data_IF_815996497835
#
_entry.id   IF_815996497835
#
_cell.length_a   1.000
_cell.length_b   1.000
_cell.length_c   1.000
_cell.angle_alpha   90.00
_cell.angle_beta   90.00
_cell.angle_gamma   90.00
#
_symmetry.space_group_name_H-M   'P 1'
#
loop_
_entity.id
_entity.type
_entity.pdbx_description
1 polymer ?
#
# COMPACT_ATOMS: atom_id res chain seq x y z
N UNK A 1 -4.90 -36.95 34.07
CA UNK A 1 -4.85 -36.21 32.98
C UNK A 1 -3.38 -36.42 32.34
N UNK A 2 -3.51 -37.05 31.39
CA UNK A 2 -1.97 -37.28 30.41
C UNK A 2 -1.04 -35.81 29.97
N UNK A 3 0.07 -36.23 30.20
CA UNK A 3 1.41 -35.01 29.88
C UNK A 3 1.18 -35.32 28.50
N UNK A 4 0.72 -36.92 27.66
CA UNK A 4 1.11 -36.57 25.89
C UNK A 4 -0.15 -36.15 25.54
N UNK A 5 -0.90 -35.78 26.02
CA UNK A 5 -1.82 -35.01 24.93
C UNK A 5 -1.51 -33.48 24.32
N UNK A 6 -0.35 -32.64 24.56
CA UNK A 6 -0.13 -31.35 24.78
C UNK A 6 0.67 -31.27 23.22
N UNK A 7 0.72 -32.19 22.41
CA UNK A 7 1.62 -31.79 21.66
C UNK A 7 0.66 -32.28 20.03
N UNK A 8 -0.04 -30.76 19.73
CA UNK A 8 -0.65 -30.98 18.58
C UNK A 8 0.60 -31.10 17.14
N UNK A 9 0.38 -31.85 15.98
CA UNK A 9 1.17 -31.62 15.17
C UNK A 9 1.17 -30.27 14.57
N UNK A 10 2.14 -29.93 14.85
CA UNK A 10 2.70 -28.15 14.61
C UNK A 10 2.97 -28.25 13.24
N UNK A 11 2.96 -28.56 12.71
CA UNK A 11 3.08 -28.94 10.99
C UNK A 11 1.72 -28.81 10.24
N UNK A 12 0.73 -29.33 10.71
CA UNK A 12 -0.50 -29.21 10.12
C UNK A 12 -1.07 -27.85 10.41
N UNK A 13 -1.40 -27.61 11.45
CA UNK A 13 -1.55 -26.21 12.16
C UNK A 13 -0.96 -25.18 11.22
N UNK A 14 0.10 -25.33 11.70
CA UNK A 14 1.19 -24.26 10.22
C UNK A 14 0.75 -24.01 9.25
N UNK A 15 0.82 -25.35 8.60
CA UNK A 15 0.36 -25.58 7.41
C UNK A 15 -0.89 -24.93 7.13
N UNK A 16 -1.80 -25.10 8.22
CA UNK A 16 -3.10 -24.22 7.77
C UNK A 16 -3.40 -22.96 8.47
N UNK A 17 -2.38 -22.75 9.59
CA UNK A 17 -2.46 -21.14 9.55
C UNK A 17 -1.86 -20.65 8.66
N UNK A 18 -0.58 -20.82 7.61
CA UNK A 18 -0.19 -19.89 6.31
C UNK A 18 -1.20 -20.28 5.62
N UNK A 19 -1.97 -21.42 5.20
CA UNK A 19 -2.85 -21.14 4.22
C UNK A 19 -4.10 -20.54 4.79
N UNK A 20 -3.91 -19.56 5.76
CA UNK A 20 -4.84 -18.05 6.24
C UNK A 20 -4.92 -17.78 4.99
N UNK A 21 -6.50 -18.03 4.27
CA UNK A 21 -6.26 -17.27 2.64
C UNK A 21 -5.97 -16.66 1.97
N UNK A 22 -5.48 -16.97 0.81
CA UNK A 22 -4.73 -16.66 -0.46
C UNK A 22 -5.52 -15.53 -0.58
N UNK A 23 -7.11 -15.86 -0.69
CA UNK A 23 -8.29 -15.28 -1.27
C UNK A 23 -7.96 -13.62 -0.95
N UNK A 24 -8.69 -13.43 0.25
CA UNK A 24 -8.40 -11.73 0.92
C UNK A 24 -7.03 -10.78 0.57
N UNK A 25 -5.90 -11.78 0.74
CA UNK A 25 -4.34 -11.10 0.30
C UNK A 25 -4.33 -11.00 -0.91
N UNK A 26 -4.74 -11.88 -1.94
CA UNK A 26 -4.96 -11.87 -3.16
C UNK A 26 -5.85 -10.56 -3.96
N UNK A 27 -6.80 -10.98 -3.03
CA UNK A 27 -7.69 -9.87 -3.55
C UNK A 27 -7.52 -8.60 -3.12
N UNK A 28 -6.73 -8.11 -2.04
CA UNK A 28 -6.28 -7.06 -1.81
C UNK A 28 -5.52 -6.23 -2.66
N UNK A 29 -4.54 -7.26 -2.86
CA UNK A 29 -3.37 -6.80 -3.65
C UNK A 29 -3.49 -6.48 -4.95
N UNK A 30 -4.57 -7.38 -5.86
CA UNK A 30 -5.20 -7.00 -7.44
C UNK A 30 -6.12 -6.07 -7.08
N UNK A 31 -6.85 -5.09 -6.16
CA UNK A 31 -7.61 -4.37 -6.09
C UNK A 31 -6.28 -3.50 -5.71
N UNK A 32 -5.00 -3.14 -4.93
CA UNK A 32 -4.17 -2.30 -5.26
C UNK A 32 -3.62 -1.72 -6.28
N UNK A 33 -3.24 -3.19 -7.16
CA UNK A 33 -3.02 -3.37 -8.70
C UNK A 33 -3.69 -2.84 -9.61
N UNK A 34 -5.01 -2.83 -9.17
CA UNK A 34 -6.17 -2.62 -10.22
C UNK A 34 -6.36 -3.65 -11.54
N UNK A 35 -5.90 -5.00 -10.72
CA UNK A 35 -6.19 -5.96 -11.58
C UNK A 35 -7.17 -7.08 -11.34
N UNK A 36 -8.26 -6.59 -10.29
CA UNK A 36 -9.07 -7.53 -10.59
C UNK A 36 -9.85 -8.17 -11.43
N UNK A 37 -10.01 -7.15 -12.09
CA UNK A 37 -10.74 -7.48 -14.01
C UNK A 37 -9.88 -8.04 -15.02
N UNK A 38 -8.48 -8.20 -14.87
CA UNK A 38 -7.68 -8.33 -15.57
C UNK A 38 -8.04 -9.88 -15.65
N UNK A 39 -7.97 -10.39 -16.67
CA UNK A 39 -7.72 -11.92 -16.87
C UNK A 39 -6.69 -12.80 -16.13
N UNK A 40 -5.37 -12.05 -15.56
CA UNK A 40 -4.72 -12.58 -14.71
C UNK A 40 -5.25 -12.27 -12.92
N UNK A 41 -6.00 -11.28 -12.77
CA UNK A 41 -6.59 -10.88 -11.46
C UNK A 41 -7.85 -12.21 -11.37
N UNK A 42 -8.44 -12.34 -12.39
CA UNK A 42 -9.53 -13.25 -12.24
C UNK A 42 -9.16 -14.87 -12.61
N UNK A 43 -8.25 -15.61 -12.89
CA UNK A 43 -7.58 -16.02 -12.63
C UNK A 43 -6.88 -16.83 -11.06
N UNK A 44 -6.32 -15.77 -10.71
CA UNK A 44 -5.52 -15.94 -9.40
C UNK A 44 -6.77 -15.63 -8.22
N UNK A 45 -7.40 -14.85 -8.19
CA UNK A 45 -8.64 -15.02 -7.36
C UNK A 45 -9.19 -16.20 -7.68
N UNK A 46 -9.53 -17.25 -8.49
CA UNK A 46 -10.37 -18.49 -8.55
C UNK A 46 -9.25 -19.22 -8.40
N UNK A 47 -8.69 -19.19 -8.62
CA UNK A 47 -7.19 -20.30 -7.80
C UNK A 47 -7.02 -20.06 -6.24
N UNK A 48 -7.01 -18.88 -5.79
CA UNK A 48 -6.90 -18.36 -4.34
C UNK A 48 -8.29 -18.92 -3.87
N UNK A 49 -9.35 -18.75 -4.45
CA UNK A 49 -10.72 -19.35 -4.02
C UNK A 49 -11.03 -21.08 -4.13
N UNK A 50 -10.13 -21.26 -4.88
CA UNK A 50 -10.28 -23.08 -5.33
C UNK A 50 -9.10 -23.59 -4.01
N UNK A 51 -8.18 -22.92 -4.09
CA UNK A 51 -6.79 -23.32 -2.80
C UNK A 51 -7.12 -23.47 -1.74
N UNK A 52 -7.89 -21.34 -0.81
CA UNK A 52 -8.60 -21.56 0.37
C UNK A 52 -9.81 -22.49 1.03
N UNK A 53 -10.90 -22.95 0.09
CA UNK A 53 -11.49 -23.73 -0.24
C UNK A 53 -10.79 -25.18 0.19
N UNK A 54 -9.99 -25.96 -0.48
CA UNK A 54 -9.50 -26.97 -0.51
C UNK A 54 -8.72 -27.11 0.99
N UNK A 55 -8.20 -25.77 1.04
CA UNK A 55 -7.17 -25.83 2.23
C UNK A 55 -7.95 -25.56 3.84
N UNK A 56 -9.35 -25.41 3.83
CA UNK A 56 -10.50 -25.42 4.53
C UNK A 56 -10.82 -26.77 4.91
N UNK A 57 -11.01 -27.67 3.56
CA UNK A 57 -11.32 -29.14 3.70
C UNK A 57 -9.88 -30.21 3.78
N UNK A 58 -8.96 -29.88 3.44
CA UNK A 58 -8.12 -30.57 4.55
C UNK A 58 -7.77 -30.30 6.00
N UNK A 59 -7.42 -29.31 6.46
CA UNK A 59 -8.03 -28.53 7.85
C UNK A 59 -8.80 -29.32 8.82
N UNK A 60 -10.38 -29.12 7.73
CA UNK A 60 -11.22 -29.93 8.39
C UNK A 60 -11.18 -31.44 8.83
N UNK A 61 -10.44 -32.04 7.85
CA UNK A 61 -9.96 -33.42 7.58
C UNK A 61 -9.32 -33.99 8.25
N UNK A 62 -8.55 -32.80 8.79
CA UNK A 62 -7.14 -33.15 9.76
C UNK A 62 -7.98 -32.73 10.86
N UNK A 63 -8.51 -31.73 11.74
CA UNK A 63 -9.06 -31.99 12.64
C UNK A 63 -9.78 -32.81 13.44
N UNK A 64 -10.45 -33.50 11.72
CA UNK A 64 -11.42 -34.61 12.23
C UNK A 64 -10.51 -36.37 12.62
N UNK A 65 -9.63 -35.68 11.61
CA UNK A 65 -9.31 -36.97 12.02
C UNK A 65 -8.42 -37.32 13.25
N UNK A 66 -7.58 -36.21 13.58
CA UNK A 66 -6.75 -35.81 15.03
C UNK A 66 -8.27 -36.22 16.02
N UNK A 67 -9.19 -35.51 16.11
CA UNK A 67 -10.30 -36.28 16.85
C UNK A 67 -10.06 -37.52 17.18
N UNK A 68 -10.07 -38.05 16.15
CA UNK A 68 -10.85 -39.55 15.99
C UNK A 68 -9.89 -40.47 16.42
N UNK A 69 -8.05 -40.31 16.42
CA UNK A 69 -7.23 -40.61 17.33
C UNK A 69 -7.35 -41.02 19.02
N UNK A 70 -7.99 -40.12 19.07
CA UNK A 70 -8.87 -40.42 20.48
C UNK A 70 -10.51 -41.26 20.74
N UNK A 71 -11.06 -41.27 20.12
CA UNK A 71 -12.40 -42.13 19.71
C UNK A 71 -12.93 -41.43 18.75
N UNK A 72 -13.80 -42.47 17.69
CA UNK A 72 -14.61 -42.31 16.36
C UNK A 72 -15.73 -41.52 16.62
N UNK A 73 -16.05 -41.58 17.88
CA UNK A 73 -17.37 -40.66 18.25
C UNK A 73 -17.01 -39.39 18.17
N UNK A 74 -15.44 -38.67 18.78
CA UNK A 74 -15.21 -37.36 18.59
C UNK A 74 -15.25 -36.70 17.26
N UNK A 75 -14.47 -37.48 16.49
CA UNK A 75 -14.87 -37.15 14.80
C UNK A 75 -15.88 -37.19 14.09
N UNK A 76 -17.16 -38.09 14.94
CA UNK A 76 -18.84 -37.80 14.65
C UNK A 76 -19.27 -36.35 15.27
N UNK A 77 -19.17 -35.98 16.45
CA UNK A 77 -19.49 -35.32 17.01
C UNK A 77 -18.51 -33.39 16.28
N UNK A 78 -17.57 -33.60 16.03
CA UNK A 78 -16.99 -32.83 15.24
C UNK A 78 -17.77 -32.35 13.76
N UNK A 79 -18.14 -33.14 13.17
CA UNK A 79 -18.48 -33.10 12.11
C UNK A 79 -20.10 -32.91 12.20
N UNK A 80 -20.49 -32.70 12.82
CA UNK A 80 -21.73 -32.49 13.30
C UNK A 80 -22.10 -31.09 13.82
N UNK A 81 -20.89 -30.42 14.66
CA UNK A 81 -20.98 -29.50 15.58
C UNK A 81 -20.58 -28.39 14.27
N UNK A 82 -19.58 -28.79 13.19
CA UNK A 82 -19.27 -27.70 12.13
C UNK A 82 -20.46 -27.63 11.33
N UNK A 83 -21.10 -28.51 10.80
CA UNK A 83 -22.75 -28.69 10.34
C UNK A 83 -23.33 -27.80 10.75
N UNK A 84 -23.54 -27.95 12.41
CA UNK A 84 -24.65 -27.00 12.60
C UNK A 84 -23.94 -25.16 12.95
N UNK A 85 -22.64 -25.47 13.39
CA UNK A 85 -21.99 -24.25 13.14
C UNK A 85 -22.53 -23.46 11.20
N UNK A 86 -22.17 -23.85 10.55
CA UNK A 86 -22.45 -23.36 9.29
C UNK A 86 -23.89 -23.37 9.03
N UNK A 87 -24.77 -24.41 9.96
CA UNK A 87 -26.31 -24.09 9.16
C UNK A 87 -27.03 -22.94 10.31
N UNK A 88 -26.03 -22.50 11.41
CA UNK A 88 -26.47 -21.66 11.87
C UNK A 88 -25.94 -20.03 11.52
N UNK A 89 -24.84 -19.77 11.49
CA UNK A 89 -24.42 -18.86 10.36
C UNK A 89 -25.29 -18.57 9.52
N UNK A 90 -25.73 -19.79 8.49
CA UNK A 90 -26.27 -18.99 6.84
C UNK A 90 -27.78 -19.18 6.91
N UNK A 91 -28.38 -19.67 8.49
CA UNK A 91 -29.98 -19.82 8.20
C UNK A 91 -30.52 -18.41 9.69
N UNK A 92 -29.45 -18.32 10.59
CA UNK A 92 -30.27 -17.40 11.51
C UNK A 92 -28.79 -16.38 11.71
N UNK A 93 -27.30 -16.00 11.84
CA UNK A 93 -26.95 -15.07 11.88
C UNK A 93 -27.16 -14.18 10.12
N UNK A 94 -26.21 -14.80 9.22
CA UNK A 94 -26.53 -14.09 7.70
C UNK A 94 -28.74 -13.63 7.79
N UNK A 95 -29.58 -14.12 7.99
CA UNK A 95 -30.69 -13.40 7.87
C UNK A 95 -31.11 -12.53 8.67
N UNK A 96 -30.90 -12.74 10.11
CA UNK A 96 -30.47 -11.45 11.08
C UNK A 96 -29.81 -10.09 10.46
N UNK A 97 -28.84 -10.27 10.04
CA UNK A 97 -27.76 -9.63 9.44
C UNK A 97 -28.00 -8.85 8.31
N UNK A 98 -29.22 -9.55 7.60
CA UNK A 98 -29.82 -8.71 6.28
C UNK A 98 -31.25 -7.66 6.73
N UNK A 99 -31.68 -8.76 7.59
CA UNK A 99 -32.89 -8.02 8.33
C UNK A 99 -32.49 -6.41 8.87
N UNK A 100 -31.07 -6.39 9.90
CA UNK A 100 -30.76 -4.97 10.28
C UNK A 100 -30.08 -4.26 9.16
N UNK A 101 -29.49 -4.82 7.90
CA UNK A 101 -29.26 -4.00 6.99
C UNK A 101 -30.42 -3.65 6.17
N UNK A 102 -31.50 -3.69 6.10
CA UNK A 102 -33.11 -3.55 5.22
C UNK A 102 -33.61 -2.69 5.89
N UNK A 103 -34.49 -3.47 7.29
CA UNK A 103 -35.35 -2.77 7.73
C UNK A 103 -35.24 -1.71 9.16
N UNK A 104 -33.76 -1.99 9.31
CA UNK A 104 -33.83 -0.88 10.86
C UNK A 104 -32.43 0.10 10.28
N UNK A 105 -32.15 0.27 9.26
CA UNK A 105 -30.91 1.32 9.48
C UNK A 105 -32.07 2.05 7.40
N UNK A 106 -32.58 3.12 7.46
CA UNK A 106 -33.13 3.64 6.19
C UNK A 106 -32.26 4.36 5.54
N UNK A 107 -32.57 4.60 4.43
CA UNK A 107 -31.39 5.31 3.86
C UNK A 107 -31.14 7.23 4.56
N UNK A 108 -29.37 7.11 4.37
CA UNK A 108 -28.97 8.15 4.74
C UNK A 108 -29.26 8.23 6.55
N UNK A 109 -29.28 7.54 7.11
CA UNK A 109 -29.03 7.27 8.24
C UNK A 109 -27.91 6.48 8.72
N UNK A 110 -27.10 7.11 9.95
CA UNK A 110 -25.64 5.86 10.01
C UNK A 110 -26.54 4.49 10.98
N UNK A 111 -25.52 3.23 10.92
CA UNK A 111 -25.90 1.91 11.19
C UNK A 111 -25.45 2.38 12.79
N UNK A 112 -27.00 1.51 13.56
CA UNK A 112 -26.43 2.57 15.25
C UNK A 112 -25.57 1.59 15.39
N UNK A 113 -24.83 2.26 16.78
CA UNK A 113 -23.56 2.09 17.59
C UNK A 113 -23.51 0.52 17.95
N UNK A 114 -24.60 0.28 18.35
CA UNK A 114 -25.01 -1.34 19.42
C UNK A 114 -25.12 -2.48 18.36
N UNK A 115 -25.46 -2.23 16.90
CA UNK A 115 -25.40 -3.09 15.93
C UNK A 115 -23.65 -3.32 15.74
N UNK A 116 -22.30 -2.27 15.60
CA UNK A 116 -21.23 -2.72 15.40
C UNK A 116 -20.93 -3.21 16.41
N UNK A 117 -21.10 -2.77 17.69
CA UNK A 117 -20.38 -3.45 19.11
C UNK A 117 -20.74 -5.11 18.90
N UNK A 118 -22.15 -5.12 18.58
CA UNK A 118 -22.50 -6.60 18.39
C UNK A 118 -21.54 -7.95 17.63
N UNK A 119 -21.30 -7.05 16.42
CA UNK A 119 -20.86 -7.88 15.28
C UNK A 119 -19.14 -7.85 16.22
N UNK A 120 -18.44 -6.89 16.54
CA UNK A 120 -17.40 -7.02 17.05
C UNK A 120 -17.28 -8.22 18.15
N UNK A 121 -18.11 -8.23 19.32
CA UNK A 121 -18.57 -8.96 19.96
C UNK A 121 -18.86 -10.06 19.49
N UNK A 122 -19.50 -10.56 18.31
CA UNK A 122 -19.61 -11.61 17.63
C UNK A 122 -18.91 -12.21 17.54
N UNK A 123 -17.45 -11.72 16.85
CA UNK A 123 -16.63 -11.96 16.53
C UNK A 123 -15.78 -12.93 17.59
N UNK A 124 -15.53 -12.05 18.59
CA UNK A 124 -15.24 -12.58 19.33
C UNK A 124 -15.78 -14.27 20.60
N UNK A 125 -16.81 -14.19 20.38
CA UNK A 125 -17.78 -14.96 20.62
C UNK A 125 -17.77 -16.34 19.44
N UNK A 126 -17.77 -15.76 18.44
CA UNK A 126 -17.02 -17.00 17.19
C UNK A 126 -15.93 -17.75 16.95
N UNK A 127 -14.93 -17.21 17.86
CA UNK A 127 -13.57 -17.49 17.85
C UNK A 127 -13.62 -18.49 19.26
N UNK A 128 -14.22 -17.97 20.11
CA UNK A 128 -14.33 -19.39 21.62
C UNK A 128 -15.36 -20.16 21.11
N UNK A 129 -16.68 -20.16 20.14
CA UNK A 129 -17.36 -21.50 19.55
C UNK A 129 -16.71 -22.02 18.84
N UNK A 130 -15.87 -21.65 17.87
CA UNK A 130 -14.73 -22.61 17.73
C UNK A 130 -13.92 -23.23 18.20
N UNK A 131 -13.20 -22.77 19.06
CA UNK A 131 -12.41 -23.41 20.11
C UNK A 131 -12.91 -24.24 20.69
N UNK A 132 -13.98 -24.00 21.21
CA UNK A 132 -14.80 -25.02 21.75
C UNK A 132 -14.94 -26.68 20.87
N UNK A 133 -15.24 -26.16 19.82
CA UNK A 133 -16.05 -27.40 19.19
C UNK A 133 -14.40 -27.80 18.33
N UNK A 134 -13.24 -27.38 19.07
CA UNK A 134 -11.77 -28.24 18.55
C UNK A 134 -11.74 -27.33 16.84
N UNK A 135 -12.27 -26.15 16.22
CA UNK A 135 -11.97 -25.42 15.36
C UNK A 135 -10.57 -24.68 16.02
N UNK A 136 -9.49 -24.42 14.43
CA UNK A 136 -8.74 -23.16 14.81
C UNK A 136 -9.45 -21.65 15.96
N UNK A 137 -9.12 -21.44 16.40
CA UNK A 137 -9.97 -19.96 17.36
C UNK A 137 -10.26 -18.88 16.24
N UNK A 138 -8.99 -18.48 15.08
CA UNK A 138 -9.26 -17.66 14.19
C UNK A 138 -10.35 -17.78 13.30
N UNK A 139 -10.91 -18.79 12.95
CA UNK A 139 -11.79 -19.16 11.71
C UNK A 139 -13.36 -18.75 12.29
N UNK A 140 -13.58 -18.43 13.36
CA UNK A 140 -15.16 -18.25 13.87
C UNK A 140 -15.13 -16.85 13.27
N UNK A 141 -14.21 -15.93 13.84
CA UNK A 141 -14.41 -14.34 13.08
C UNK A 141 -14.41 -14.50 11.72
N UNK A 142 -13.51 -14.89 10.61
CA UNK A 142 -13.60 -15.36 9.40
C UNK A 142 -14.93 -15.90 9.01
N UNK A 143 -15.52 -17.00 9.47
CA UNK A 143 -16.63 -17.37 9.11
C UNK A 143 -18.08 -16.34 9.04
N UNK A 144 -17.42 -15.65 10.55
CA UNK A 144 -18.78 -14.27 10.69
C UNK A 144 -18.66 -13.63 9.27
N UNK A 145 -17.26 -12.83 9.08
CA UNK A 145 -17.25 -12.36 8.19
C UNK A 145 -17.77 -12.49 7.17
N UNK A 146 -17.46 -13.72 5.88
CA UNK A 146 -18.42 -14.23 5.32
C UNK A 146 -19.99 -14.22 5.04
N UNK A 147 -20.73 -14.41 6.50
CA UNK A 147 -22.26 -14.00 6.43
C UNK A 147 -22.30 -12.30 6.29
N UNK A 148 -21.60 -11.63 7.09
CA UNK A 148 -21.77 -10.32 6.54
C UNK A 148 -22.03 -9.42 5.41
N UNK A 149 -22.88 -8.62 4.99
CA UNK A 149 -23.46 -7.91 3.84
C UNK A 149 -22.62 -7.44 3.31
N UNK A 150 -22.30 -7.48 2.25
CA UNK A 150 -21.39 -6.77 1.33
C UNK A 150 -21.89 -5.59 0.96
N UNK A 151 -21.30 -4.04 1.19
CA UNK A 151 -22.21 -2.83 0.82
C UNK A 151 -22.65 -1.88 1.90
N UNK A 152 -23.30 -1.06 1.39
CA UNK A 152 -23.93 -0.39 2.56
C UNK A 152 -25.17 -0.66 2.57
N UNK A 153 -25.29 -0.86 4.24
CA UNK A 153 -24.50 -0.13 4.77
C UNK A 153 -24.48 -0.60 6.17
N UNK A 154 -24.51 -1.52 7.06
CA UNK A 154 -23.85 -2.32 7.51
C UNK A 154 -22.16 -2.44 7.71
N UNK A 155 -22.02 -3.15 5.98
CA UNK A 155 -20.42 -3.73 5.60
C UNK A 155 -19.81 -2.68 5.46
N UNK A 156 -20.44 -1.34 4.63
CA UNK A 156 -19.26 -0.01 4.84
C UNK A 156 -18.72 0.55 5.98
N UNK A 157 -20.17 0.14 6.78
CA UNK A 157 -19.92 0.88 8.61
C UNK A 157 -18.30 0.10 9.19
N UNK A 158 -18.34 -0.91 9.00
CA UNK A 158 -18.06 -2.16 9.69
C UNK A 158 -16.19 -1.70 9.07
N UNK A 159 -16.51 -1.71 8.03
CA UNK A 159 -15.31 -1.86 7.37
C UNK A 159 -14.55 -0.09 7.42
N UNK A 160 -15.19 0.87 7.91
CA UNK A 160 -14.90 2.18 8.52
C UNK A 160 -14.38 2.04 9.84
N UNK A 161 -15.10 1.41 10.72
CA UNK A 161 -14.83 1.10 11.69
C UNK A 161 -13.75 0.39 12.25
N UNK A 162 -13.67 -0.92 11.34
CA UNK A 162 -12.07 -1.55 11.35
C UNK A 162 -11.30 -1.16 10.86
N UNK A 163 -11.05 -0.25 10.07
CA UNK A 163 -10.34 0.55 9.08
C UNK A 163 -9.76 2.23 10.28
N UNK A 164 -10.63 2.46 11.20
CA UNK A 164 -10.47 3.36 12.15
C UNK A 164 -9.57 2.57 13.39
N UNK A 165 -9.65 1.21 13.78
CA UNK A 165 -8.99 0.74 15.03
C UNK A 165 -8.00 0.24 13.99
N UNK A 166 -7.27 -0.51 12.87
CA UNK A 166 -6.47 -0.24 12.01
C UNK A 166 -5.12 1.06 12.27
N UNK A 167 -6.05 2.06 12.22
CA UNK A 167 -5.47 3.65 11.79
C UNK A 167 -5.32 4.23 12.89
N UNK A 168 -5.89 3.68 14.06
CA UNK A 168 -5.95 4.42 15.74
C UNK A 168 -5.20 4.17 16.85
N UNK A 169 -5.26 2.56 16.65
CA UNK A 169 -4.71 1.44 17.55
C UNK A 169 -3.20 0.43 16.40
N UNK A 170 -3.61 0.15 16.00
CA UNK A 170 -2.69 -0.62 15.21
C UNK A 170 -1.74 -0.24 14.62
N UNK A 171 -1.88 1.24 13.80
CA UNK A 171 -0.58 1.92 13.02
C UNK A 171 0.38 2.35 14.08
N UNK A 172 0.05 2.62 15.15
CA UNK A 172 1.39 3.43 15.94
C UNK A 172 1.97 2.30 16.10
N UNK A 173 1.58 0.75 16.63
CA UNK A 173 2.66 0.02 17.06
C UNK A 173 3.15 -0.79 15.40
N UNK A 174 2.74 -0.47 13.99
CA UNK A 174 3.59 -0.78 13.54
C UNK A 174 4.70 0.88 12.77
N UNK A 175 4.41 1.73 13.15
CA UNK A 175 5.40 2.84 13.25
C UNK A 175 6.03 2.69 14.54
N UNK A 176 6.44 2.14 15.74
CA UNK A 176 6.90 1.94 17.03
C UNK A 176 7.64 0.67 16.25
N UNK A 177 7.45 -0.63 15.41
CA UNK A 177 8.28 -1.61 15.17
C UNK A 177 9.10 -1.09 13.97
N UNK A 178 8.45 -0.01 13.04
CA UNK A 178 9.45 0.39 11.74
C UNK A 178 10.61 1.66 12.53
N UNK A 179 10.44 1.69 13.77
CA UNK A 179 11.27 2.80 14.32
C UNK A 179 12.29 1.93 15.39
N UNK A 180 11.67 0.83 15.26
CA UNK A 180 12.40 0.08 16.26
C UNK A 180 13.77 -1.37 15.73
N UNK A 181 13.32 -1.17 14.29
CA UNK A 181 14.05 -1.73 13.37
C UNK A 181 15.39 -0.93 13.40
N UNK A 182 15.10 1.14 13.25
CA UNK A 182 15.93 1.83 12.43
C UNK A 182 17.01 1.76 13.60
N UNK A 183 18.05 1.45 13.07
CA UNK A 183 19.55 1.36 13.97
C UNK A 183 19.80 2.75 14.00
N UNK A 184 19.41 3.35 15.19
CA UNK A 184 19.97 4.99 15.81
C UNK A 184 21.17 4.36 16.37
N UNK A 185 22.00 3.47 16.61
CA UNK A 185 23.16 3.55 17.75
C UNK A 185 24.50 3.26 15.94
N UNK A 186 23.91 2.57 14.92
CA UNK A 186 24.44 3.21 13.99
C UNK A 186 24.75 4.42 13.17
N UNK A 187 24.02 5.90 14.01
CA UNK A 187 24.13 7.25 13.63
C UNK A 187 25.26 7.63 14.22
N UNK A 188 25.09 7.04 15.86
CA UNK A 188 25.88 8.06 16.98
C UNK A 188 27.50 8.10 16.54
N UNK A 189 28.47 7.41 16.76
CA UNK A 189 29.43 7.58 16.49
C UNK A 189 30.33 7.21 14.63
N UNK A 190 29.80 6.33 13.96
CA UNK A 190 30.34 5.80 12.84
C UNK A 190 29.52 6.98 11.58
N UNK A 191 28.10 6.88 12.38
CA UNK A 191 27.35 7.14 11.27
C UNK A 191 27.36 9.09 11.46
N UNK A 192 28.21 9.68 12.51
CA UNK A 192 28.31 11.35 12.26
C UNK A 192 29.44 11.45 11.41
N UNK A 193 30.89 10.24 11.35
CA UNK A 193 31.43 10.84 10.32
C UNK A 193 30.91 10.63 9.20
N UNK A 194 30.09 9.01 8.09
CA UNK A 194 29.39 9.46 7.46
C UNK A 194 28.25 10.92 7.18
N UNK A 195 27.98 10.86 7.57
CA UNK A 195 26.86 12.43 7.39
C UNK A 195 27.61 13.52 7.51
N UNK A 196 28.95 13.90 8.20
CA UNK A 196 29.53 14.93 7.60
C UNK A 196 30.25 14.74 6.38
N UNK A 197 30.50 13.33 5.86
CA UNK A 197 30.89 13.26 5.03
C UNK A 197 30.10 13.22 3.69
N UNK A 198 28.71 13.36 3.67
CA UNK A 198 27.34 13.51 2.87
C UNK A 198 28.11 14.94 2.17
N UNK A 199 28.20 15.22 0.77
CA UNK A 199 28.68 16.07 -0.42
C UNK A 199 27.42 16.63 -0.64
N UNK A 200 26.14 15.89 -0.84
CA UNK A 200 24.81 16.42 -1.82
C UNK A 200 23.64 15.68 -1.16
N UNK A 201 22.47 15.85 -1.33
CA UNK A 201 21.04 14.83 -0.85
C UNK A 201 19.74 15.25 -2.06
N UNK A 202 19.85 13.89 -1.79
CA UNK A 202 18.22 13.94 -2.74
C UNK A 202 17.63 12.87 -2.23
N UNK A 203 16.01 13.17 -3.09
CA UNK A 203 14.90 12.12 -2.71
C UNK A 203 13.63 11.92 -3.61
N UNK A 204 13.37 10.91 -3.84
CA UNK A 204 12.45 10.62 -4.98
C UNK A 204 10.74 11.81 -4.01
N UNK A 205 10.18 12.44 -4.82
CA UNK A 205 9.02 12.48 -4.61
C UNK A 205 8.88 13.15 -2.87
N UNK A 206 8.58 12.96 -2.29
CA UNK A 206 8.09 13.10 -0.83
C UNK A 206 10.06 12.83 -0.27
N UNK A 207 10.60 11.98 -0.45
CA UNK A 207 12.30 12.14 -0.06
C UNK A 207 12.96 13.28 -0.16
N UNK A 208 12.47 14.41 -1.00
CA UNK A 208 12.65 15.67 -1.35
C UNK A 208 12.96 16.94 -0.51
N UNK A 209 11.44 16.52 0.82
CA UNK A 209 11.31 16.71 1.80
C UNK A 209 12.46 16.70 2.88
N UNK A 210 12.45 15.19 3.50
CA UNK A 210 13.25 14.61 4.10
C UNK A 210 14.97 14.79 3.74
N UNK A 211 15.04 14.96 2.55
CA UNK A 211 16.77 15.11 2.17
C UNK A 211 16.92 16.91 2.60
N UNK A 212 15.55 17.36 2.27
CA UNK A 212 16.29 19.28 2.29
C UNK A 212 15.87 19.03 4.39
N UNK A 213 15.39 18.55 5.36
CA UNK A 213 15.05 18.48 6.53
C UNK A 213 16.59 17.65 7.01
N UNK A 214 17.20 16.37 5.96
CA UNK A 214 18.41 16.04 6.40
C UNK A 214 19.28 17.02 6.53
N UNK A 215 19.26 17.69 5.18
CA UNK A 215 20.33 19.07 5.10
C UNK A 215 20.19 20.81 5.76
N UNK A 216 19.31 20.46 6.69
CA UNK A 216 18.90 21.40 7.85
C UNK A 216 17.87 22.62 6.89
N UNK A 217 17.63 22.45 5.71
CA UNK A 217 17.06 23.79 5.11
C UNK A 217 15.36 23.74 5.68
N UNK A 218 14.94 23.24 7.10
CA UNK A 218 14.17 23.12 8.05
C UNK A 218 13.98 22.76 9.15
N UNK A 219 13.08 22.62 9.92
CA UNK A 219 13.34 22.01 11.37
C UNK A 219 12.79 20.70 10.50
N UNK A 220 12.48 19.45 11.58
CA UNK A 220 11.90 18.25 11.66
C UNK A 220 10.39 18.33 11.72
N UNK A 221 10.03 19.26 12.71
CA UNK A 221 8.67 19.36 12.64
C UNK A 221 8.01 20.18 11.69
N UNK A 222 9.03 21.40 10.84
CA UNK A 222 8.26 22.20 10.08
C UNK A 222 8.68 21.29 8.61
N UNK A 223 9.10 20.14 8.63
CA UNK A 223 9.56 18.97 7.44
C UNK A 223 8.01 18.77 8.24
N UNK A 224 7.78 18.27 8.84
CA UNK A 224 6.51 16.91 9.26
C UNK A 224 5.16 17.43 9.02
N UNK A 225 4.78 18.88 9.59
CA UNK A 225 3.85 19.93 8.98
C UNK A 225 3.70 19.95 8.00
N UNK A 226 4.82 20.10 6.86
CA UNK A 226 4.79 20.42 5.30
C UNK A 226 4.54 19.75 4.74
N UNK A 227 5.04 18.11 5.10
CA UNK A 227 4.81 16.54 4.54
C UNK A 227 3.16 16.29 4.90
N UNK A 228 3.01 16.50 5.94
CA UNK A 228 1.36 16.15 6.57
C UNK A 228 0.22 17.17 5.55
N UNK A 229 0.48 18.16 4.89
CA UNK A 229 -0.13 19.28 4.61
C UNK A 229 -0.48 18.88 3.10
N UNK A 230 1.03 18.64 2.60
CA UNK A 230 1.36 17.96 1.15
C UNK A 230 0.80 16.92 1.27
N UNK A 231 0.64 15.90 1.80
CA UNK A 231 0.04 14.84 1.75
C UNK A 231 -1.99 14.54 1.57
N UNK A 232 -2.57 15.60 2.35
CA UNK A 232 -3.44 16.14 2.68
C UNK A 232 -4.27 16.68 0.83
N UNK A 233 -3.50 17.81 0.98
CA UNK A 233 -3.77 18.70 -0.42
C UNK A 233 -3.64 17.60 -1.47
N UNK A 234 -2.68 16.80 -1.52
CA UNK A 234 -2.59 15.93 -2.86
C UNK A 234 -3.48 14.77 -2.97
N UNK A 235 -3.74 13.80 -1.49
CA UNK A 235 -5.21 13.51 -1.69
C UNK A 235 -6.46 13.94 -2.05
N UNK A 236 -7.01 15.50 -1.41
CA UNK A 236 -8.06 15.88 -2.32
C UNK A 236 -8.31 16.49 -3.31
N UNK A 237 -6.70 16.93 -3.83
CA UNK A 237 -6.98 16.66 -5.53
C UNK A 237 -6.91 15.26 -5.99
N UNK A 238 -6.70 14.08 -5.70
CA UNK A 238 -7.09 12.91 -6.16
C UNK A 238 -8.67 12.33 -5.86
N UNK A 239 -9.09 12.81 -4.64
CA UNK A 239 -10.57 12.58 -4.24
C UNK A 239 -11.39 13.35 -5.46
N UNK A 240 -10.85 14.58 -5.72
CA UNK A 240 -11.67 15.53 -7.13
C UNK A 240 -11.87 14.91 -8.15
N UNK A 241 -10.53 14.41 -8.36
CA UNK A 241 -10.56 13.96 -9.84
C UNK A 241 -10.03 12.48 -10.32
N UNK A 242 -11.06 11.55 -10.61
CA UNK A 242 -10.36 10.41 -10.82
C UNK A 242 -9.42 10.23 -12.06
N UNK A 243 -8.43 9.41 -11.14
CA UNK A 243 -7.13 9.15 -12.03
C UNK A 243 -6.55 7.98 -11.47
N UNK A 244 -5.46 8.22 -12.49
CA UNK A 244 -4.50 6.48 -11.72
C UNK A 244 -3.02 7.22 -12.42
N UNK A 245 -2.26 5.91 -12.19
CA UNK A 245 -1.01 6.18 -12.37
C UNK A 245 -0.26 4.51 -12.95
N UNK A 246 0.07 4.73 -13.82
CA UNK A 246 0.82 3.26 -14.48
C UNK A 246 2.24 3.62 -14.64
N UNK A 247 3.37 2.23 -14.13
CA UNK A 247 4.37 1.58 -14.68
C UNK A 247 4.48 1.42 -16.00
N UNK A 248 5.32 1.87 -16.87
CA UNK A 248 5.34 1.65 -17.58
C UNK A 248 7.13 1.33 -18.07
N UNK A 249 7.33 -0.50 -18.41
CA UNK A 249 8.53 -0.94 -18.14
C UNK A 249 9.07 -1.60 -19.30
N UNK A 250 10.14 -1.20 -19.92
CA UNK A 250 10.52 -1.79 -21.34
C UNK A 250 11.06 -0.33 -22.34
N UNK A 251 10.47 -0.06 -22.05
CA UNK A 251 10.64 1.26 -23.38
C UNK A 251 11.20 2.54 -22.86
N UNK A 252 12.53 2.98 -23.84
CA UNK A 252 12.94 4.01 -23.70
C UNK A 252 11.66 5.70 -23.32
N UNK A 253 12.42 6.54 -22.73
CA UNK A 253 11.46 7.87 -22.23
C UNK A 253 10.66 8.87 -23.99
N UNK A 254 11.71 8.68 -24.76
CA UNK A 254 10.70 8.69 -26.27
C UNK A 254 9.57 8.31 -26.40
N UNK A 255 9.57 7.05 -26.55
CA UNK A 255 8.54 5.91 -26.70
C UNK A 255 7.70 5.64 -25.62
N UNK A 256 8.14 5.95 -24.65
CA UNK A 256 6.82 5.71 -23.48
C UNK A 256 6.06 7.66 -23.55
N UNK A 257 7.10 8.64 -24.37
CA UNK A 257 6.21 10.21 -24.96
C UNK A 257 4.97 10.20 -26.05
N UNK A 258 6.18 9.00 -26.94
CA UNK A 258 5.09 8.67 -28.22
C UNK A 258 3.57 7.89 -27.84
N UNK A 259 3.74 7.08 -26.84
CA UNK A 259 2.98 6.48 -26.58
C UNK A 259 1.83 7.45 -25.32
N UNK A 260 2.19 8.23 -25.08
CA UNK A 260 1.40 9.18 -24.20
C UNK A 260 0.58 10.01 -25.04
N UNK A 261 1.11 10.55 -26.25
CA UNK A 261 0.54 11.40 -27.54
C UNK A 261 -0.58 10.65 -28.21
N UNK A 262 0.19 9.08 -28.70
CA UNK A 262 -0.98 8.46 -29.10
C UNK A 262 -2.32 8.02 -27.78
N UNK A 263 -2.06 8.24 -26.81
CA UNK A 263 -2.96 8.02 -26.10
C UNK A 263 -4.16 9.18 -25.53
N UNK A 264 -3.37 10.17 -25.79
CA UNK A 264 -4.16 11.72 -25.57
C UNK A 264 -4.62 12.06 -26.90
N UNK A 265 -4.77 11.49 -27.63
CA UNK A 265 -5.29 11.76 -29.41
C UNK A 265 -6.64 11.51 -29.22
N UNK A 266 -6.91 10.39 -28.16
CA UNK A 266 -8.10 9.10 -28.22
C UNK A 266 -8.88 9.82 -26.57
N UNK A 267 -8.74 10.99 -26.19
CA UNK A 267 -9.38 11.43 -24.94
C UNK A 267 -9.10 12.65 -25.02
N UNK A 268 -10.09 13.45 -24.63
CA UNK A 268 -10.26 14.86 -24.08
C UNK A 268 -9.16 15.10 -22.86
N UNK A 269 -9.20 16.60 -22.90
CA UNK A 269 -8.13 17.42 -22.38
C UNK A 269 -7.89 16.96 -20.89
N UNK A 270 -9.12 16.88 -20.26
CA UNK A 270 -9.46 16.47 -18.96
C UNK A 270 -9.02 14.77 -18.59
N UNK A 271 -8.43 14.00 -19.58
CA UNK A 271 -8.03 12.82 -19.50
C UNK A 271 -6.92 12.71 -19.80
N UNK A 272 -6.19 13.39 -20.06
CA UNK A 272 -4.98 13.15 -20.57
C UNK A 272 -3.92 12.90 -19.68
N UNK A 273 -2.83 11.94 -20.16
CA UNK A 273 -2.09 11.55 -19.39
C UNK A 273 -0.38 11.99 -20.19
N UNK A 274 0.33 12.20 -19.03
CA UNK A 274 2.07 12.38 -19.34
C UNK A 274 2.39 11.16 -18.42
N UNK A 275 4.34 11.69 -18.67
CA UNK A 275 4.90 11.03 -18.08
C UNK A 275 5.28 11.92 -16.44
N UNK A 276 4.92 11.58 -15.33
CA UNK A 276 5.17 11.57 -14.14
C UNK A 276 6.43 10.95 -13.17
N UNK A 277 7.24 10.49 -13.78
CA UNK A 277 8.71 9.66 -13.35
C UNK A 277 9.43 9.48 -14.13
N UNK A 278 10.23 10.15 -14.11
CA UNK A 278 11.58 9.52 -15.31
C UNK A 278 12.35 8.54 -13.82
N UNK A 279 11.77 7.37 -13.74
CA UNK A 279 12.80 6.38 -12.36
C UNK A 279 14.21 6.04 -12.84
N UNK A 280 14.36 5.21 -14.51
CA UNK A 280 15.47 4.52 -14.68
C UNK A 280 15.43 4.10 -16.27
N UNK A 281 15.94 4.35 -16.75
CA UNK A 281 16.43 3.65 -18.03
C UNK A 281 15.43 2.48 -18.15
N UNK A 282 14.53 2.28 -18.98
CA UNK A 282 13.27 1.17 -19.47
C UNK A 282 12.21 1.16 -18.58
N UNK A 283 12.31 1.96 -17.25
CA UNK A 283 11.27 2.60 -16.17
C UNK A 283 10.73 3.61 -16.28
N UNK A 284 9.60 3.98 -16.37
CA UNK A 284 8.88 5.48 -16.49
C UNK A 284 7.17 5.19 -15.83
N UNK A 285 7.23 6.32 -14.94
CA UNK A 285 5.54 6.33 -14.85
C UNK A 285 4.65 7.25 -14.94
N UNK A 286 3.55 7.11 -15.27
CA UNK A 286 2.68 7.48 -16.48
C UNK A 286 1.41 8.06 -15.77
N UNK A 287 0.71 9.09 -15.37
CA UNK A 287 -0.10 9.58 -14.65
C UNK A 287 -1.12 10.30 -15.34
N UNK A 288 -2.65 10.36 -15.24
CA UNK A 288 -3.63 11.21 -15.56
C UNK A 288 -4.89 10.38 -15.17
N UNK A 289 -5.76 10.61 -16.46
CA UNK A 289 -7.39 10.65 -16.23
C UNK A 289 -7.54 8.79 -16.12
N UNK A 290 -8.55 8.26 -15.45
CA UNK A 290 -8.49 7.04 -15.57
C UNK A 290 -9.10 6.50 -17.12
N UNK A 291 -9.58 6.81 -18.26
CA UNK A 291 -9.82 6.89 -19.41
C UNK A 291 -8.20 6.74 -20.41
N UNK A 292 -7.27 8.11 -19.93
CA UNK A 292 -6.36 8.12 -20.71
C UNK A 292 -4.83 7.22 -20.35
N UNK A 293 -5.57 6.49 -19.41
CA UNK A 293 -4.80 5.74 -18.64
C UNK A 293 -4.97 3.81 -19.37
N UNK A 294 -6.15 4.23 -19.15
CA UNK A 294 -6.86 2.81 -20.01
C UNK A 294 -6.06 2.89 -21.99
N UNK A 295 -6.53 3.77 -22.08
CA UNK A 295 -5.70 4.05 -23.37
C UNK A 295 -4.48 3.89 -23.84
N UNK A 296 -3.75 4.43 -22.74
CA UNK A 296 -2.26 3.83 -22.90
C UNK A 296 -2.03 2.24 -22.76
N UNK A 297 -2.45 2.09 -22.05
CA UNK A 297 -2.25 0.49 -21.42
C UNK A 297 -2.36 -0.54 -22.92
N UNK A 298 -4.08 0.06 -23.15
CA UNK A 298 -3.69 -0.70 -24.48
C UNK A 298 -3.45 -0.83 -25.67
N UNK A 299 -2.52 0.29 -25.71
CA UNK A 299 -1.49 0.50 -26.70
C UNK A 299 0.04 0.26 -26.37
N UNK A 300 0.07 0.28 -24.91
CA UNK A 300 1.80 -0.33 -24.36
C UNK A 300 2.27 -1.62 -25.43
N UNK A 301 1.18 -2.32 -25.65
CA UNK A 301 2.38 -3.49 -26.61
C UNK A 301 2.56 -3.45 -27.73
N UNK A 302 1.38 -2.12 -28.49
CA UNK A 302 1.97 -2.28 -29.84
C UNK A 302 2.86 -1.03 -30.28
N UNK A 303 3.38 -0.26 -28.95
CA UNK A 303 4.56 -0.11 -28.96
C UNK A 303 5.90 -0.85 -28.28
N UNK A 304 5.64 -2.15 -28.19
CA UNK A 304 6.70 -2.81 -27.41
C UNK A 304 7.03 -2.66 -26.31
N UNK A 305 6.24 -2.02 -25.04
CA UNK A 305 6.19 -1.71 -23.81
C UNK A 305 6.40 -3.73 -23.19
N UNK A 306 7.54 -3.48 -22.55
CA UNK A 306 7.36 -4.87 -21.99
C UNK A 306 6.11 -5.82 -20.78
N UNK A 307 6.33 -4.46 -20.05
CA UNK A 307 4.70 -4.53 -19.57
C UNK A 307 3.88 -3.21 -18.76
N UNK A 308 2.72 -2.80 -18.31
CA UNK A 308 2.31 -1.96 -18.09
C UNK A 308 2.20 -2.27 -16.59
N UNK A 309 1.95 -1.56 -15.35
CA UNK A 309 1.94 -2.38 -13.97
C UNK A 309 1.01 -0.79 -13.19
N UNK A 310 -0.12 -1.12 -12.97
CA UNK A 310 -1.10 0.54 -12.33
C UNK A 310 -0.33 0.71 -11.20
N UNK A 311 0.08 1.27 -10.41
CA UNK A 311 0.56 1.89 -9.34
C UNK A 311 -0.76 2.37 -8.54
N UNK A 312 -0.39 1.50 -6.84
CA UNK A 312 -0.89 1.55 -6.20
C UNK A 312 -1.18 3.03 -4.76
N UNK A 313 -1.83 3.87 -5.68
CA UNK A 313 -1.65 5.40 -5.01
C UNK A 313 -2.56 6.06 -5.63
N UNK A 314 -3.45 7.03 -5.05
CA UNK A 314 -4.67 7.78 -4.99
C UNK A 314 -5.35 8.62 -5.84
N UNK A 315 -3.34 9.08 -7.03
CA UNK A 315 -4.37 9.82 -8.16
C UNK A 315 -3.30 9.97 -8.72
N UNK A 316 -3.23 10.86 -10.00
CA UNK A 316 -2.07 10.94 -10.81
C UNK A 316 -1.16 11.85 -10.04
N UNK A 317 -0.10 11.43 -9.51
CA UNK A 317 0.27 12.33 -8.99
C UNK A 317 1.18 13.25 -9.70
N UNK A 318 2.35 14.33 -9.41
CA UNK A 318 3.36 14.61 -10.68
C UNK A 318 2.54 14.91 -11.90
N UNK A 319 1.52 15.72 -12.06
CA UNK A 319 0.73 16.31 -13.06
C UNK A 319 -0.22 17.68 -12.78
N UNK A 320 -0.81 17.78 -14.01
CA UNK A 320 -2.13 18.73 -13.64
C UNK A 320 -2.78 18.52 -12.91
N UNK A 321 -3.29 16.90 -12.75
CA UNK A 321 -4.64 17.06 -11.75
C UNK A 321 -4.18 17.23 -10.10
N UNK A 322 -2.88 17.47 -10.09
CA UNK A 322 -2.40 18.23 -8.41
C UNK A 322 -2.79 19.46 -8.72
N UNK A 323 -2.80 20.43 -9.35
CA UNK A 323 -2.88 21.75 -9.61
C UNK A 323 -4.21 22.39 -8.50
N UNK A 324 -4.79 21.67 -7.39
CA UNK A 324 -5.44 22.00 -6.45
C UNK A 324 -4.72 21.92 -5.11
N UNK A 325 -3.70 21.38 -5.15
CA UNK A 325 -2.66 21.13 -4.12
C UNK A 325 -1.56 21.73 -3.82
N UNK A 326 -1.42 22.86 -4.90
CA UNK A 326 -0.46 24.18 -5.16
C UNK A 326 -0.62 25.62 -4.40
N UNK A 327 -2.03 25.69 -4.27
CA UNK A 327 -1.90 27.09 -3.36
C UNK A 327 -1.89 26.96 -2.01
N UNK A 328 -1.98 25.88 -1.13
CA UNK A 328 -2.03 25.25 -0.03
C UNK A 328 -0.76 24.94 0.41
N UNK A 329 0.07 24.40 -0.68
CA UNK A 329 1.50 24.11 -0.09
C UNK A 329 2.12 25.28 -0.53
N UNK A 330 2.10 25.87 -1.05
CA UNK A 330 2.38 27.89 -1.47
C UNK A 330 2.12 28.68 -0.47
N UNK A 331 1.12 28.54 0.15
CA UNK A 331 0.65 28.95 1.71
C UNK A 331 1.21 28.75 2.96
N UNK A 332 1.60 27.20 2.41
CA UNK A 332 2.37 26.52 4.03
C UNK A 332 3.89 26.94 3.82
N UNK A 333 4.56 27.09 2.71
CA UNK A 333 6.16 27.02 2.40
C UNK A 333 5.89 28.69 2.50
N UNK A 334 5.41 29.27 2.40
CA UNK A 334 5.67 30.93 2.85
C UNK A 334 5.39 31.20 4.19
N UNK A 335 5.16 30.52 5.33
CA UNK A 335 5.06 30.80 6.40
C UNK A 335 5.84 30.06 7.10
N UNK A 336 6.67 28.85 6.49
CA UNK A 336 7.75 28.00 7.18
C UNK A 336 8.71 28.51 6.79
N UNK A 337 9.64 28.65 7.76
CA UNK A 337 11.03 29.26 7.98
C UNK A 337 12.33 28.15 6.98
N UNK A 338 12.25 28.23 5.88
CA UNK A 338 13.12 27.33 5.00
C UNK A 338 14.86 28.57 4.82
N UNK A 339 15.57 28.11 5.58
CA UNK A 339 17.07 28.21 5.63
C UNK A 339 18.06 27.73 4.37
N UNK A 340 19.05 27.94 4.18
CA UNK A 340 20.42 27.64 3.75
C UNK A 340 20.70 26.07 3.81
N UNK A 341 20.00 25.29 2.94
CA UNK A 341 21.14 24.42 3.16
C UNK A 341 22.37 23.40 3.75
N UNK A 342 23.03 23.03 4.48
CA UNK A 342 24.31 22.63 4.69
C UNK A 342 25.20 22.12 3.14
N UNK A 343 24.21 21.55 2.73
CA UNK A 343 24.99 20.55 1.53
C UNK A 343 23.63 20.87 0.31
N UNK A 344 24.07 20.97 -0.91
CA UNK A 344 22.97 21.39 -1.84
C UNK A 344 22.15 20.41 -1.78
N UNK A 345 20.82 20.36 -2.03
CA UNK A 345 19.68 19.17 -2.48
C UNK A 345 19.52 19.09 -3.65
N UNK A 346 19.79 18.16 -4.56
CA UNK A 346 18.61 18.09 -5.99
C UNK A 346 17.57 17.72 -6.35
N UNK A 347 16.68 18.51 -7.19
CA UNK A 347 15.55 19.03 -6.92
C UNK A 347 15.05 18.06 -8.11
N UNK A 348 13.75 16.92 -7.79
CA UNK A 348 12.94 16.30 -8.72
C UNK A 348 12.45 17.26 -10.04
N UNK A 349 12.42 18.65 -9.25
CA UNK A 349 11.66 19.01 -11.08
C UNK A 349 12.96 19.59 -11.98
N UNK A 350 13.78 19.39 -11.97
CA UNK A 350 14.75 20.16 -12.67
C UNK A 350 16.26 19.57 -12.54
N UNK A 351 16.47 18.22 -11.76
CA UNK A 351 17.31 18.01 -11.29
C UNK A 351 18.59 18.41 -11.07
N UNK A 352 18.50 19.92 -10.66
CA UNK A 352 19.76 20.63 -10.31
C UNK A 352 19.91 20.72 -8.84
N UNK A 353 21.15 20.91 -8.41
CA UNK A 353 21.19 21.29 -7.06
C UNK A 353 20.57 22.66 -6.44
N UNK A 354 20.14 22.94 -5.09
CA UNK A 354 19.37 24.20 -4.65
C UNK A 354 20.35 24.03 -3.27
N UNK A 355 20.32 25.79 -3.35
CA UNK A 355 20.80 25.67 -1.72
C UNK A 355 20.03 27.22 -1.77
N UNK A 356 19.64 27.96 -2.33
CA UNK A 356 18.30 29.37 -1.98
C UNK A 356 16.86 28.58 -1.67
N UNK A 357 17.12 29.49 -0.46
CA UNK A 357 15.31 29.05 0.03
C UNK A 357 14.43 29.31 -0.95
N UNK A 358 14.43 30.81 -1.55
CA UNK A 358 13.55 31.43 -2.38
C UNK A 358 13.37 30.14 -3.22
N UNK A 359 14.36 29.95 -3.83
CA UNK A 359 14.50 28.69 -5.04
C UNK A 359 13.82 27.32 -4.90
N UNK A 360 13.95 27.05 -3.62
CA UNK A 360 13.60 25.66 -2.94
C UNK A 360 11.96 25.86 -2.54
N UNK A 361 11.23 27.34 -2.25
CA UNK A 361 10.11 27.08 -2.40
C UNK A 361 9.14 27.34 -3.33
N UNK A 362 9.56 28.27 -4.49
CA UNK A 362 9.42 27.45 -5.23
C UNK A 362 9.25 26.45 -6.21
N UNK A 363 10.24 25.62 -6.04
CA UNK A 363 10.26 24.43 -6.42
C UNK A 363 9.22 23.78 -5.65
N UNK A 364 9.29 22.96 -4.61
CA UNK A 364 8.83 22.50 -3.68
C UNK A 364 7.02 22.50 -4.10
N UNK A 365 6.72 23.91 -4.54
CA UNK A 365 5.02 24.12 -4.53
C UNK A 365 5.36 23.37 -5.94
N UNK A 366 5.99 23.92 -6.88
CA UNK A 366 5.70 23.34 -8.31
C UNK A 366 5.84 21.74 -8.86
N UNK A 367 6.48 20.93 -7.55
CA UNK A 367 7.10 19.66 -7.37
C UNK A 367 6.03 18.64 -7.29
N UNK A 368 4.87 18.64 -7.01
CA UNK A 368 3.46 18.23 -6.64
C UNK A 368 2.71 18.38 -8.37
N UNK A 369 3.19 18.79 -9.02
CA UNK A 369 2.64 18.96 -10.68
C UNK A 369 3.71 18.60 -11.77
N UNK A 370 4.78 18.86 -11.48
CA UNK A 370 5.79 18.56 -12.36
C UNK A 370 6.43 17.37 -12.13
N UNK A 371 6.95 16.52 -13.57
CA UNK A 371 7.22 14.74 -13.51
C UNK A 371 8.85 15.23 -12.76
N UNK A 372 9.02 14.21 -12.37
CA UNK A 372 9.93 13.51 -10.97
C UNK A 372 10.86 12.87 -12.22
N UNK A 373 12.45 14.47 -12.35
CA UNK A 373 13.33 13.70 -12.92
C UNK A 373 14.86 12.99 -12.23
N UNK A 374 14.25 12.05 -12.18
CA UNK A 374 15.18 10.81 -11.22
C UNK A 374 16.09 10.52 -12.06
N UNK A 375 15.85 9.83 -13.04
CA UNK A 375 16.99 9.00 -14.16
C UNK A 375 17.71 10.37 -14.29
N UNK A 376 17.53 11.53 -14.61
CA UNK A 376 18.52 12.66 -14.20
C UNK A 376 19.20 12.80 -13.60
N UNK A 377 18.62 13.25 -12.31
CA UNK A 377 19.61 13.27 -10.77
C UNK A 377 20.27 12.06 -10.89
N UNK A 378 20.46 10.67 -11.12
CA UNK A 378 21.05 9.57 -11.10
C UNK A 378 21.79 9.37 -11.77
N UNK A 379 21.88 9.51 -13.20
CA UNK A 379 22.80 9.97 -14.35
C UNK A 379 23.97 11.01 -13.79
N UNK A 380 23.08 12.21 -13.57
CA UNK A 380 23.91 13.54 -13.36
C UNK A 380 25.19 13.02 -12.19
N UNK A 381 24.85 12.58 -11.41
CA UNK A 381 25.41 12.18 -9.77
C UNK A 381 26.74 11.35 -10.41
N UNK A 382 26.01 10.06 -11.36
CA UNK A 382 27.32 9.09 -11.68
C UNK A 382 28.37 9.56 -12.69
N UNK A 383 27.66 10.79 -13.36
CA UNK A 383 28.48 11.31 -14.46
C UNK A 383 29.49 12.25 -13.77
N UNK A 384 28.68 13.05 -12.45
CA UNK A 384 29.97 13.94 -11.77
C UNK A 384 30.72 13.08 -10.71
N UNK A 385 30.50 11.66 -10.64
CA UNK A 385 31.78 10.74 -9.98
C UNK A 385 31.07 10.36 -8.56
N UNK A 386 29.98 9.79 -8.22
CA UNK A 386 29.60 9.21 -7.20
C UNK A 386 30.05 8.57 -6.71
N UNK A 387 30.93 8.12 -5.72
CA UNK A 387 31.75 7.31 -5.52
C UNK A 387 31.00 6.10 -4.18
N UNK A 388 30.02 6.87 -3.56
CA UNK A 388 29.51 6.05 -2.23
C UNK A 388 27.81 6.36 -2.52
N UNK A 389 27.10 6.13 -1.95
CA UNK A 389 25.70 6.46 -1.25
C UNK A 389 24.61 5.69 -0.49
N UNK A 390 23.99 6.37 0.20
CA UNK A 390 23.23 5.39 1.41
C UNK A 390 21.64 6.03 0.94
N UNK A 391 20.85 5.09 0.54
CA UNK A 391 19.10 4.66 0.66
C UNK A 391 18.91 5.18 2.43
N UNK A 392 18.30 5.81 2.55
CA UNK A 392 17.64 6.07 4.49
C UNK A 392 15.95 5.61 4.08
N UNK A 393 15.57 4.60 4.94
CA UNK A 393 13.97 4.55 4.95
C UNK A 393 13.61 3.07 4.55
N UNK A 394 12.72 2.51 4.65
CA UNK A 394 12.09 1.10 4.57
C UNK A 394 12.16 0.93 3.03
N UNK A 395 12.38 -0.60 2.86
CA UNK A 395 12.80 -1.00 1.87
C UNK A 395 14.25 -0.92 0.71
N UNK A 396 14.22 -1.17 -0.57
CA UNK A 396 15.42 -0.74 -1.07
C UNK A 396 15.28 -0.47 -2.99
N UNK A 397 13.90 0.39 -2.95
CA UNK A 397 13.60 0.91 -3.98
C UNK A 397 14.92 1.87 -4.68
N UNK A 398 15.56 2.63 -4.09
CA UNK A 398 16.46 3.99 -4.83
C UNK A 398 17.22 2.61 -4.87
N UNK A 399 18.05 2.42 -4.49
CA UNK A 399 18.88 1.04 -4.48
C UNK A 399 18.72 0.18 -6.04
N UNK A 400 17.67 -0.35 -5.91
CA UNK A 400 16.82 -1.14 -7.02
C UNK A 400 17.34 -0.05 -8.18
N UNK A 401 16.72 0.70 -8.45
CA UNK A 401 16.46 1.85 -9.39
C UNK A 401 18.04 2.12 -10.01
N UNK A 402 19.21 2.72 -8.75
CA UNK A 402 20.10 3.13 -9.47
C UNK A 402 21.31 1.87 -9.75
N UNK A 403 21.08 0.98 -9.40
CA UNK A 403 21.61 -0.77 -9.67
C UNK A 403 21.01 -0.91 -11.20
N UNK A 404 20.15 -0.28 -11.65
CA UNK A 404 19.59 -0.09 -12.73
C UNK A 404 20.20 0.64 -14.07
N UNK A 405 20.64 1.39 -13.25
CA UNK A 405 21.27 2.47 -13.91
C UNK A 405 22.62 2.31 -14.49
N UNK A 406 22.97 1.52 -13.37
CA UNK A 406 24.63 1.44 -13.12
C UNK A 406 25.07 -0.06 -12.00
N UNK A 407 25.09 -1.25 -13.15
CA UNK A 407 25.48 -2.10 -11.67
C UNK A 407 26.42 -2.08 -11.09
N UNK A 408 27.61 -1.15 -10.67
CA UNK A 408 28.31 -0.91 -9.96
C UNK A 408 28.43 0.08 -9.05
N UNK A 409 27.25 0.50 -9.16
CA UNK A 409 27.21 1.59 -7.74
C UNK A 409 27.09 0.91 -6.80
N UNK A 410 28.18 1.72 -5.93
CA UNK A 410 28.09 1.53 -4.54
C UNK A 410 26.92 2.40 -3.83
N UNK A 411 25.84 1.05 -3.40
CA UNK A 411 24.53 1.85 -2.38
C UNK A 411 24.62 0.77 -1.21
N UNK A 412 24.31 1.25 -0.11
CA UNK A 412 23.87 1.08 1.22
C UNK A 412 22.73 1.27 1.43
N UNK A 413 22.41 0.02 1.58
CA UNK A 413 20.53 0.50 2.05
C UNK A 413 20.73 0.68 3.62
N UNK A 414 20.52 1.71 4.12
CA UNK A 414 20.40 2.01 5.68
C UNK A 414 19.08 1.77 6.11
N UNK A 415 18.77 0.02 6.38
CA UNK A 415 17.41 -0.11 6.14
C UNK A 415 17.05 0.40 8.02
N UNK A 416 15.35 0.49 7.39
CA UNK A 416 14.72 0.80 8.42
C UNK A 416 14.51 -0.31 9.28
#
# INVERSE_FOLDING_TARGET
MDKEMAMIPSLGSISGYLGITAFPVLYHILKEFNLLNSDMGRSALSIALIGDSFGMLCIMTFEASSQGETKMINTLWYMISFVGLMAFLMFCVRPAMIWINNNNTPEGHPVQQSFVVAIFLGALVMGFLTDMFGIAIANGPVFLGLVIPDGPRVGAKIVQKTETIMADLLLPFSFIIVGSYTDFYAMSASGQQIIDSVDVTCGLSLGEYTALAFAGAFSFEDGLKLVKLRGEAMQDAANAAKSAMVSVIGLDSEKVQQLCDAANQEVPEAEKVQIANYLCPGNYAVSGGLKGVEVLESKAKSFKARMTVRLAVAGAFHTSFMKPAVSRLEAALATTEIRTPRIPVISNVNAQPHTDPDSIKKILACQVTSPVQWETTVQTLLTKGLKKSYELGPGKVIAGIIKRTDKGADIENIGA
#
